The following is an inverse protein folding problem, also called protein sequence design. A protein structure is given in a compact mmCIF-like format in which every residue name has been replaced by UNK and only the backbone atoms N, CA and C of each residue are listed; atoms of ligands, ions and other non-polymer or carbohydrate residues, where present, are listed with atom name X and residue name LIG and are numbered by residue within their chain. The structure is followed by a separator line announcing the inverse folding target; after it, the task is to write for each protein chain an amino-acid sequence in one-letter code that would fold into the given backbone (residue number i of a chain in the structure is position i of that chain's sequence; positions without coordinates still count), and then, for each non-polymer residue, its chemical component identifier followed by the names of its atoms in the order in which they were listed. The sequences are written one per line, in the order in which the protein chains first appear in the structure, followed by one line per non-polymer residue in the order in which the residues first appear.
data_IF_601172910791
#
_entry.id   IF_601172910791
#
_cell.length_a   1.000
_cell.length_b   1.000
_cell.length_c   1.000
_cell.angle_alpha   90.00
_cell.angle_beta   90.00
_cell.angle_gamma   90.00
#
_symmetry.space_group_name_H-M   'P 1'
#
loop_
_entity.id
_entity.type
_entity.pdbx_description
1 polymer ?
#
# COMPACT_ATOMS: atom_id res chain seq x y z
N UNK A 1 11.98 16.51 -14.38
CA UNK A 1 11.80 16.11 -12.78
C UNK A 1 12.38 15.41 -12.47
N UNK A 2 14.09 15.71 -12.15
CA UNK A 2 14.72 14.90 -10.94
C UNK A 2 15.48 15.27 -10.05
N UNK A 3 15.01 16.04 -9.38
CA UNK A 3 15.77 16.69 -8.16
C UNK A 3 15.25 15.96 -6.78
N UNK A 4 13.62 15.33 -6.91
CA UNK A 4 13.36 14.36 -5.78
C UNK A 4 14.22 13.27 -6.05
N UNK A 5 15.10 12.01 -6.58
CA UNK A 5 15.81 11.81 -6.51
C UNK A 5 17.49 11.81 -5.75
N UNK A 6 17.91 13.10 -6.08
CA UNK A 6 19.07 13.97 -5.43
C UNK A 6 18.30 14.10 -3.86
N UNK A 7 17.43 13.81 -2.92
CA UNK A 7 17.24 13.80 -1.66
C UNK A 7 17.55 12.13 -0.79
N UNK A 8 17.32 11.24 -1.62
CA UNK A 8 17.21 9.93 -0.87
C UNK A 8 18.58 9.26 -1.40
N UNK A 9 18.77 8.58 -0.40
CA UNK A 9 20.13 7.89 0.27
C UNK A 9 20.28 6.81 -0.73
N UNK A 10 21.39 6.49 -0.65
CA UNK A 10 21.59 5.34 -1.87
C UNK A 10 20.75 4.11 -1.24
N UNK A 11 20.21 3.28 -0.26
CA UNK A 11 19.61 2.42 -0.01
C UNK A 11 17.81 2.95 -0.81
N UNK A 12 17.70 4.08 -0.42
CA UNK A 12 16.48 4.62 -0.69
C UNK A 12 16.07 4.25 -2.22
N UNK A 13 17.37 4.94 -2.66
CA UNK A 13 17.59 4.92 -4.33
C UNK A 13 17.54 3.51 -4.81
N UNK A 14 18.29 2.14 -4.08
CA UNK A 14 18.44 0.92 -4.33
C UNK A 14 16.37 0.19 -4.23
N UNK A 15 15.86 0.64 -2.97
CA UNK A 15 14.38 0.23 -2.74
C UNK A 15 13.89 1.24 -4.55
N UNK A 16 13.90 2.56 -4.71
CA UNK A 16 13.49 3.02 -5.43
C UNK A 16 13.19 1.71 -6.72
N UNK A 17 14.39 1.88 -7.11
CA UNK A 17 14.73 1.15 -8.32
C UNK A 17 14.44 -0.48 -8.38
N UNK A 18 14.53 -1.05 -7.39
CA UNK A 18 13.63 -2.14 -7.23
C UNK A 18 12.10 -2.16 -7.57
N UNK A 19 11.68 -1.38 -6.62
CA UNK A 19 9.71 -1.12 -7.42
C UNK A 19 9.52 -0.74 -8.44
N UNK A 20 10.81 -0.33 -8.84
CA UNK A 20 10.74 0.50 -10.31
C UNK A 20 10.57 -0.74 -11.83
N UNK A 21 10.96 -1.51 -11.34
CA UNK A 21 11.41 -2.71 -12.11
C UNK A 21 10.29 -3.52 -11.89
N UNK A 22 9.86 -3.74 -10.80
CA UNK A 22 8.34 -4.68 -10.41
C UNK A 22 7.27 -3.79 -11.39
N UNK A 23 7.13 -2.33 -10.83
CA UNK A 23 6.08 -1.79 -11.49
C UNK A 23 5.99 -1.97 -12.95
N UNK A 24 7.55 -1.93 -13.74
CA UNK A 24 7.29 -2.17 -15.18
C UNK A 24 7.01 -3.42 -15.96
N UNK A 25 7.60 -4.39 -14.96
CA UNK A 25 7.11 -5.57 -15.15
C UNK A 25 5.60 -5.98 -14.83
N UNK A 26 5.32 -6.00 -13.58
CA UNK A 26 4.35 -6.52 -13.56
C UNK A 26 2.53 -5.52 -13.71
N UNK A 27 2.90 -4.53 -13.05
CA UNK A 27 1.62 -3.59 -13.61
C UNK A 27 1.32 -3.11 -14.59
N UNK A 28 2.42 -2.42 -15.32
CA UNK A 28 2.38 -1.35 -16.15
C UNK A 28 1.68 -2.30 -17.87
N UNK A 29 2.59 -3.49 -18.01
CA UNK A 29 1.50 -4.14 -19.40
C UNK A 29 0.22 -4.37 -19.12
N UNK A 30 -0.66 -4.21 -17.79
CA UNK A 30 -1.82 -4.94 -17.82
C UNK A 30 -2.63 -3.78 -16.84
N UNK A 31 -2.35 -2.68 -16.84
CA UNK A 31 -2.60 -1.45 -15.65
C UNK A 31 -4.06 -0.71 -16.65
N UNK A 32 -4.17 -0.31 -18.17
CA UNK A 32 -5.01 -0.06 -19.02
C UNK A 32 -6.49 -0.91 -18.75
N UNK A 33 -6.13 -2.68 -19.42
CA UNK A 33 -6.87 -3.15 -19.37
C UNK A 33 -7.56 -3.31 -17.63
N UNK A 34 -6.76 -3.38 -16.87
CA UNK A 34 -7.80 -3.39 -15.19
C UNK A 34 -8.61 -1.90 -15.27
N UNK A 35 -8.48 -0.82 -15.50
CA UNK A 35 -9.26 0.18 -16.04
C UNK A 35 -10.30 0.16 -16.80
N UNK A 36 -10.09 -0.30 -17.53
CA UNK A 36 -11.16 -0.48 -18.56
C UNK A 36 -11.97 -1.78 -18.29
N UNK A 37 -11.85 -2.50 -17.33
CA UNK A 37 -12.90 -3.35 -17.12
C UNK A 37 -13.77 -3.19 -15.72
N UNK A 38 -12.98 -1.71 -15.00
CA UNK A 38 -13.09 -1.75 -13.27
C UNK A 38 -12.61 -2.49 -12.71
N UNK A 39 -11.77 -3.20 -12.45
CA UNK A 39 -11.46 -4.66 -11.75
C UNK A 39 -10.01 -4.47 -11.12
N UNK A 40 -9.92 -4.42 -9.86
CA UNK A 40 -9.00 -4.88 -9.31
C UNK A 40 -8.01 -5.80 -9.18
N UNK A 41 -6.76 -6.02 -9.61
CA UNK A 41 -5.77 -7.02 -9.88
C UNK A 41 -5.52 -7.65 -8.38
N UNK A 42 -6.66 -8.70 -8.02
CA UNK A 42 -6.56 -9.05 -6.52
C UNK A 42 -5.55 -9.76 -6.64
N UNK A 43 -4.59 -10.78 -7.33
CA UNK A 43 -3.41 -11.81 -7.30
C UNK A 43 -2.56 -10.69 -7.07
N UNK A 44 -2.52 -9.31 -7.82
CA UNK A 44 -1.02 -8.50 -7.41
C UNK A 44 -0.69 -8.01 -6.13
N UNK A 45 -2.00 -8.14 -5.20
CA UNK A 45 -2.17 -7.56 -3.76
C UNK A 45 -1.31 -8.34 -3.45
N UNK A 46 -1.75 -9.61 -3.22
CA UNK A 46 -0.84 -11.15 -2.92
C UNK A 46 0.08 -11.01 -2.55
N UNK A 47 1.01 -10.93 -4.26
CA UNK A 47 2.45 -10.83 -4.51
C UNK A 47 2.94 -9.84 -3.97
N UNK A 48 2.52 -8.63 -3.76
CA UNK A 48 2.94 -7.43 -2.50
C UNK A 48 3.29 -8.32 -1.60
N UNK A 49 2.27 -9.03 -0.58
CA UNK A 49 2.31 -9.31 0.50
C UNK A 49 3.36 -10.43 0.73
N UNK A 50 3.79 -11.35 -0.48
CA UNK A 50 4.69 -11.86 -1.10
C UNK A 50 6.23 -11.81 -0.89
N UNK A 51 6.17 -10.26 -0.75
CA UNK A 51 7.38 -9.52 -1.21
C UNK A 51 7.65 -8.48 -0.06
N UNK A 52 6.71 -8.86 0.97
CA UNK A 52 6.70 -8.03 2.43
C UNK A 52 6.49 -6.36 1.93
N UNK A 53 5.97 -6.34 1.01
CA UNK A 53 5.84 -4.77 0.45
C UNK A 53 4.28 -4.18 1.10
N UNK A 54 3.63 -5.01 1.74
CA UNK A 54 2.25 -4.38 2.13
C UNK A 54 2.97 -4.02 3.70
N UNK A 55 3.91 -4.54 4.27
CA UNK A 55 4.27 -4.38 5.38
C UNK A 55 5.50 -3.07 5.51
N UNK A 56 5.89 -2.22 4.65
CA UNK A 56 7.29 -1.97 4.36
C UNK A 56 6.61 -0.77 5.62
N UNK A 57 5.65 -0.15 6.08
CA UNK A 57 5.69 0.79 7.25
C UNK A 57 4.90 0.44 8.53
N UNK A 58 5.34 -0.92 8.19
CA UNK A 58 4.53 -1.62 9.71
C UNK A 58 6.14 -2.68 10.63
N UNK A 59 6.05 -2.31 11.79
CA UNK A 59 6.85 -3.44 12.86
C UNK A 59 6.71 -4.55 12.58
N UNK A 60 7.75 -5.14 13.04
CA UNK A 60 8.33 -6.80 12.59
C UNK A 60 7.63 -7.32 13.92
N UNK A 61 7.07 -6.96 14.70
CA UNK A 61 6.26 -7.98 15.45
C UNK A 61 5.07 -8.18 15.27
N UNK A 62 4.18 -7.41 14.13
CA UNK A 62 3.47 -7.69 13.50
C UNK A 62 3.20 -7.97 11.88
N UNK A 63 4.46 -8.95 11.74
CA UNK A 63 4.59 -9.13 10.15
C UNK A 63 5.11 -8.06 9.56
N UNK A 64 5.69 -7.07 9.45
CA UNK A 64 6.18 -5.90 8.76
C UNK A 64 7.36 -6.35 8.09
N UNK A 65 8.07 -5.36 7.18
CA UNK A 65 9.35 -5.54 7.05
C UNK A 65 10.36 -4.62 7.85
N UNK A 66 10.16 -3.45 8.71
CA UNK A 66 10.45 -2.79 9.22
C UNK A 66 10.76 -1.43 8.22
N UNK A 67 10.65 -1.34 7.44
CA UNK A 67 10.83 0.15 6.67
C UNK A 67 10.35 1.41 7.18
N UNK A 68 10.78 2.44 6.26
CA UNK A 68 10.41 3.54 7.14
C UNK A 68 8.90 4.50 6.17
N UNK A 69 8.63 5.68 6.39
CA UNK A 69 7.68 6.78 5.75
C UNK A 69 8.46 6.48 4.20
N UNK A 70 9.78 7.03 4.21
CA UNK A 70 10.22 7.01 2.73
C UNK A 70 9.93 6.23 1.77
N UNK A 71 10.57 5.20 2.35
CA UNK A 71 10.52 3.84 1.88
C UNK A 71 8.91 3.27 1.26
N UNK A 72 7.89 3.52 2.11
CA UNK A 72 6.80 3.33 1.88
C UNK A 72 6.43 4.56 1.07
N UNK A 73 6.69 5.38 0.88
CA UNK A 73 6.33 7.03 -0.16
C UNK A 73 6.89 6.47 -1.56
N UNK A 74 8.04 6.22 -1.81
CA UNK A 74 8.36 5.52 -2.69
C UNK A 74 8.20 4.36 -3.39
N UNK A 75 7.37 3.46 -2.03
CA UNK A 75 6.52 2.20 -2.85
C UNK A 75 5.10 2.68 -3.44
N UNK A 76 5.05 4.06 -2.86
CA UNK A 76 3.06 4.33 -3.29
C UNK A 76 3.58 4.92 -5.09
N UNK A 77 4.38 5.93 -4.68
CA UNK A 77 5.41 6.95 -6.16
C UNK A 77 5.12 6.00 -7.24
N UNK A 78 5.76 4.68 -7.06
CA UNK A 78 6.85 3.74 -8.56
C UNK A 78 5.33 3.14 -8.78
N UNK A 79 4.25 2.91 -7.44
CA UNK A 79 2.96 1.94 -7.64
C UNK A 79 1.74 2.88 -8.53
N UNK A 80 2.14 4.67 -8.29
CA UNK A 80 1.20 4.91 -8.79
C UNK A 80 1.63 5.65 -10.51
N UNK A 81 3.22 5.43 -10.45
CA UNK A 81 3.74 5.63 -12.01
C UNK A 81 2.76 4.73 -13.01
N UNK A 82 2.74 3.60 -12.65
CA UNK A 82 2.17 2.28 -13.53
C UNK A 82 0.58 2.09 -13.08
N UNK A 83 -0.03 2.66 -11.64
CA UNK A 83 -1.13 2.27 -12.46
C UNK A 83 -1.79 3.13 -10.92
N UNK A 84 -2.55 4.26 -11.10
CA UNK A 84 -3.03 4.94 -9.97
C UNK A 84 -4.57 4.40 -9.28
N UNK A 85 -5.10 3.44 -10.00
CA UNK A 85 -6.03 2.54 -9.10
C UNK A 85 -5.29 1.36 -7.90
N UNK A 86 -4.20 0.58 -8.64
CA UNK A 86 -3.53 -0.12 -8.09
C UNK A 86 -2.23 1.07 -6.58
N UNK A 87 -2.29 2.10 -6.45
CA UNK A 87 -1.08 2.63 -5.58
C UNK A 87 -2.52 3.08 -4.88
N UNK A 88 -3.55 3.48 -5.21
CA UNK A 88 -4.65 3.64 -4.44
C UNK A 88 -5.13 2.52 -3.57
N UNK A 89 -5.69 1.36 -4.28
CA UNK A 89 -5.37 -0.04 -3.63
C UNK A 89 -5.01 -0.38 -2.41
N UNK A 90 -3.74 -0.17 -2.75
CA UNK A 90 -2.94 -0.31 -1.87
C UNK A 90 -2.27 0.25 -0.29
N UNK A 91 -2.47 1.79 -0.91
CA UNK A 91 -2.81 2.74 -0.06
C UNK A 91 -3.64 3.17 1.17
N UNK A 92 -4.90 2.23 0.45
CA UNK A 92 -6.11 2.71 1.48
C UNK A 92 -5.83 1.26 2.08
N UNK A 93 -5.86 0.40 1.65
CA UNK A 93 -5.55 -1.53 2.54
C UNK A 93 -4.65 -1.02 3.79
N UNK A 94 -3.49 -0.27 3.37
CA UNK A 94 -2.43 -0.47 4.65
C UNK A 94 -2.36 1.23 4.99
N UNK A 95 -2.45 2.38 4.85
CA UNK A 95 -1.97 3.63 5.75
C UNK A 95 -3.08 4.21 5.61
N UNK A 96 -4.61 3.01 5.36
CA UNK A 96 -6.01 3.60 6.24
C UNK A 96 -6.33 1.93 6.99
N UNK A 97 -6.45 1.16 6.44
CA UNK A 97 -7.50 0.23 7.43
C UNK A 97 -6.29 -1.07 8.45
N UNK A 98 -5.10 -0.47 7.86
CA UNK A 98 -4.57 -1.46 8.35
C UNK A 98 -3.42 -0.94 9.36
N UNK A 99 -3.25 0.28 9.30
CA UNK A 99 -2.70 1.60 9.98
C UNK A 99 -3.37 1.78 11.09
N UNK A 100 -4.78 1.40 10.94
CA UNK A 100 -6.04 2.28 12.19
C UNK A 100 -5.34 1.44 13.09
N UNK A 101 -5.93 0.09 12.53
CA UNK A 101 -5.86 -1.40 13.85
C UNK A 101 -4.57 -1.85 14.50
N UNK A 102 -3.34 -1.06 13.23
CA UNK A 102 -1.76 -0.76 14.04
C UNK A 102 -1.57 0.55 14.86
N UNK A 103 -2.66 1.37 15.24
CA UNK A 103 -2.67 2.55 15.91
C UNK A 103 -3.87 2.48 17.43
N UNK A 104 -4.67 2.03 17.03
CA UNK A 104 -6.36 1.91 17.65
C UNK A 104 -6.89 0.71 18.24
N UNK A 105 -6.38 -0.63 16.99
CA UNK A 105 -6.77 -1.77 17.86
C UNK A 105 -5.98 -2.30 19.02
N UNK A 106 -6.75 -3.27 19.47
CA UNK A 106 -5.70 -3.70 20.80
C UNK A 106 -4.91 -4.80 20.88
N UNK A 107 -3.97 -5.24 22.10
CA UNK A 107 -2.91 -6.49 21.24
C UNK A 107 -3.38 -7.22 20.50
N UNK A 108 -4.54 -7.53 21.14
CA UNK A 108 -5.62 -9.30 20.48
C UNK A 108 -5.96 -9.00 18.90
N UNK A 109 -6.36 -7.83 18.12
CA UNK A 109 -6.60 -7.15 17.02
C UNK A 109 -5.50 -7.06 16.03
N UNK A 110 -4.72 -6.89 16.97
CA UNK A 110 -2.94 -6.54 16.15
C UNK A 110 -2.93 -7.36 15.51
N UNK A 111 -2.37 -8.72 16.79
CA UNK A 111 -1.94 -10.02 16.52
C UNK A 111 -2.98 -11.05 15.72
N UNK A 112 -4.31 -10.97 15.53
CA UNK A 112 -5.23 -12.05 14.44
C UNK A 112 -5.22 -10.94 13.24
N UNK A 113 -5.75 -9.98 13.16
CA UNK A 113 -5.82 -9.22 11.86
C UNK A 113 -4.92 -8.99 10.62
N UNK A 114 -3.77 -8.21 11.38
CA UNK A 114 -2.01 -7.76 10.73
C UNK A 114 -1.55 -8.40 9.95
N UNK A 115 -1.20 -9.92 10.72
CA UNK A 115 -0.56 -10.95 9.57
C UNK A 115 -1.14 -11.32 8.29
N UNK A 116 -2.23 -11.49 8.13
CA UNK A 116 -3.13 -11.85 7.04
C UNK A 116 -3.87 -10.63 5.62
N UNK A 117 -4.00 -9.47 6.53
CA UNK A 117 -3.47 -8.07 5.54
C UNK A 117 -2.30 -7.63 5.26
N UNK A 118 -0.70 -7.76 5.90
CA UNK A 118 0.47 -7.76 5.48
C UNK A 118 0.69 -8.65 4.31
N UNK A 119 0.23 -10.11 4.31
CA UNK A 119 0.77 -11.10 3.57
C UNK A 119 -0.58 -10.98 2.36
N UNK A 120 -1.38 -9.96 2.05
CA UNK A 120 -2.46 -9.78 1.12
C UNK A 120 -3.67 -10.74 1.47
N UNK A 121 -3.65 -11.62 2.08
CA UNK A 121 -4.59 -12.72 2.28
C UNK A 121 -6.11 -12.12 2.63
N UNK A 122 -5.66 -10.53 3.65
CA UNK A 122 -7.38 -10.31 3.81
C UNK A 122 -7.52 -8.65 3.09
N UNK A 123 -8.31 -8.54 2.16
CA UNK A 123 -8.33 -6.97 2.06
C UNK A 123 -8.88 -6.39 3.37
N UNK A 124 -8.34 -5.13 3.77
CA UNK A 124 -8.82 -3.98 4.60
C UNK A 124 -9.20 -2.59 3.79
N UNK A 125 -10.47 -2.19 4.13
CA UNK A 125 -11.30 -1.46 3.44
C UNK A 125 -11.59 -0.24 4.85
N UNK A 126 -11.43 1.33 4.54
CA UNK A 126 -11.80 2.32 5.41
C UNK A 126 -13.29 2.86 4.70
N UNK A 127 -13.72 2.61 5.82
CA UNK A 127 -15.73 3.03 5.36
C UNK A 127 -15.83 4.58 6.36
N UNK A 128 -15.85 5.83 6.09
CA UNK A 128 -15.58 7.04 7.11
C UNK A 128 -17.05 7.56 5.80
N UNK A 129 -16.75 7.48 4.91
CA UNK A 129 -18.47 8.54 3.99
C UNK A 129 -19.34 7.94 3.88
N UNK A 130 -20.34 8.48 3.86
CA UNK A 130 -21.68 8.43 3.63
C UNK A 130 -22.32 9.46 2.07
N UNK A 131 -24.15 8.69 2.22
CA UNK A 131 -24.53 9.46 0.76
C UNK A 131 -24.78 10.87 1.34
N UNK A 132 -24.78 11.59 2.09
CA UNK A 132 -25.18 13.14 2.90
C UNK A 132 -23.60 13.19 3.44
N UNK A 133 -22.75 13.00 4.06
CA UNK A 133 -21.29 13.13 4.74
C UNK A 133 -19.75 12.63 3.69
N UNK A 134 -19.14 13.48 3.06
CA UNK A 134 -17.78 13.06 2.71
C UNK A 134 -16.66 13.99 3.38
N UNK A 135 -16.57 15.39 3.12
CA UNK A 135 -15.46 16.23 3.73
C UNK A 135 -15.75 16.47 5.06
N UNK A 136 -16.74 16.76 5.35
CA UNK A 136 -17.14 17.21 6.82
C UNK A 136 -18.00 15.51 7.52
N UNK A 137 -16.61 14.65 8.06
CA UNK A 137 -16.66 13.26 8.30
C UNK A 137 -17.08 13.42 9.57
N UNK A 138 -17.33 14.89 10.20
CA UNK A 138 -17.89 14.65 11.76
C UNK A 138 -19.15 15.09 11.62
N UNK A 139 -20.10 14.71 10.50
CA UNK A 139 -21.51 14.98 10.44
C UNK A 139 -22.36 13.59 9.90
N UNK A 140 -21.80 12.86 10.30
CA UNK A 140 -22.17 11.47 10.78
C UNK A 140 -22.58 11.00 11.64
#
# INVERSE_FOLDING_TARGET
MDSFGALLSDEERAWQQSVRAFVEREVVPSAARWDEQGRYPRPLLERLGELDWLGTAFPEECGGSGGGPVEYAILCAELARGSAGVALGVYVHTALASAAILHLGSDAQRRELLPAALRGERVGCWAYAEAGAGADAASV
#
